data_IF_169314437388
#
_entry.id   IF_169314437388
#
_cell.length_a   1.000
_cell.length_b   1.000
_cell.length_c   1.000
_cell.angle_alpha   90.00
_cell.angle_beta   90.00
_cell.angle_gamma   90.00
#
_symmetry.space_group_name_H-M   'P 1'
#
loop_
_entity.id
_entity.type
_entity.pdbx_description
1 polymer ?
#
# COMPACT_ATOMS: atom_id res chain seq x y z
N UNK A 1 13.15 3.57 27.74
CA UNK A 1 13.53 5.04 26.72
C UNK A 1 13.83 5.23 25.55
N UNK A 2 13.05 5.98 24.45
CA UNK A 2 13.83 5.59 23.37
C UNK A 2 14.31 6.89 22.77
N UNK A 3 15.40 7.18 21.92
CA UNK A 3 16.05 7.97 21.56
C UNK A 3 16.18 7.86 20.32
N UNK A 4 15.66 9.12 19.41
CA UNK A 4 15.56 9.43 18.15
C UNK A 4 16.38 10.81 17.60
N UNK A 5 17.16 10.60 16.53
CA UNK A 5 17.60 12.00 16.04
C UNK A 5 16.64 11.85 14.63
N UNK A 6 16.30 13.31 14.54
CA UNK A 6 15.74 13.57 13.10
C UNK A 6 16.46 14.78 12.45
N UNK A 7 16.82 14.58 10.91
CA UNK A 7 17.36 15.41 10.37
C UNK A 7 16.34 16.30 9.65
N UNK A 8 15.37 17.40 10.00
CA UNK A 8 14.83 18.20 8.73
C UNK A 8 15.53 18.84 7.88
N UNK A 9 15.39 18.55 6.36
CA UNK A 9 15.99 19.10 5.25
C UNK A 9 14.08 19.25 4.01
N UNK A 10 14.48 19.52 2.70
CA UNK A 10 13.27 19.32 1.98
C UNK A 10 13.56 18.20 1.70
N UNK A 11 14.15 16.68 2.34
CA UNK A 11 14.62 15.35 2.47
C UNK A 11 14.08 15.43 3.81
N UNK A 12 13.08 14.29 4.31
CA UNK A 12 13.31 13.93 5.53
C UNK A 12 13.83 12.58 5.97
N UNK A 13 14.73 12.95 6.30
CA UNK A 13 15.65 11.26 7.19
C UNK A 13 15.72 11.57 8.49
N UNK A 14 14.93 10.47 8.95
CA UNK A 14 14.72 9.70 10.39
C UNK A 14 15.87 8.45 10.22
N UNK A 15 16.75 8.56 11.46
CA UNK A 15 17.77 7.80 11.90
C UNK A 15 16.88 7.44 12.93
N UNK A 16 16.08 5.96 13.63
CA UNK A 16 15.50 5.62 14.57
C UNK A 16 15.98 4.46 15.37
N UNK A 17 16.18 4.76 16.93
CA UNK A 17 16.11 3.62 17.56
C UNK A 17 15.25 3.12 18.41
N UNK A 18 14.95 2.16 18.41
CA UNK A 18 13.56 1.61 18.45
C UNK A 18 12.96 0.84 19.85
N UNK A 19 11.86 1.19 20.98
CA UNK A 19 12.41 0.02 22.29
C UNK A 19 11.18 -0.81 21.73
N UNK A 20 11.51 -1.86 21.52
CA UNK A 20 10.69 -3.10 21.58
C UNK A 20 9.13 -3.44 22.57
N UNK A 21 7.98 -3.82 22.29
CA UNK A 21 7.36 -4.26 23.49
C UNK A 21 6.94 -5.60 22.76
N UNK A 22 6.87 -6.67 24.31
CA UNK A 22 6.45 -7.55 23.92
C UNK A 22 5.23 -7.63 23.50
N UNK A 23 4.28 -8.24 22.18
CA UNK A 23 3.19 -8.06 21.38
C UNK A 23 3.40 -6.86 19.92
N UNK A 24 4.57 -6.91 19.71
CA UNK A 24 4.72 -5.89 18.27
C UNK A 24 5.54 -6.70 17.49
N UNK A 25 4.84 -7.93 16.99
CA UNK A 25 5.39 -8.77 16.09
C UNK A 25 5.46 -7.88 14.76
N UNK A 26 4.00 -6.95 14.55
CA UNK A 26 4.39 -6.34 13.39
C UNK A 26 5.22 -5.13 12.88
N UNK A 27 6.02 -4.59 13.90
CA UNK A 27 6.89 -3.74 13.66
C UNK A 27 9.07 -4.15 13.57
N UNK A 28 8.73 -5.67 12.97
CA UNK A 28 9.74 -6.28 13.30
C UNK A 28 10.12 -6.14 11.56
N UNK A 29 9.41 -6.21 10.66
CA UNK A 29 9.74 -5.91 9.26
C UNK A 29 9.78 -4.40 8.66
N UNK A 30 9.93 -3.40 9.32
CA UNK A 30 9.12 -1.80 9.07
C UNK A 30 11.30 -1.07 8.66
N UNK A 31 11.82 -1.20 7.15
CA UNK A 31 13.11 -1.18 7.15
C UNK A 31 13.30 0.23 7.54
N UNK A 32 12.62 0.79 8.56
CA UNK A 32 13.24 2.29 9.12
C UNK A 32 14.00 2.17 10.64
N UNK A 33 14.10 0.82 10.97
CA UNK A 33 14.36 0.21 11.99
C UNK A 33 15.66 -0.14 11.94
N UNK A 34 16.76 0.42 11.83
CA UNK A 34 18.25 0.05 12.10
C UNK A 34 18.34 0.16 13.66
N UNK A 35 18.79 -0.92 14.02
CA UNK A 35 18.44 -0.76 15.37
C UNK A 35 17.82 -2.18 16.38
N UNK A 36 18.44 -3.08 17.38
CA UNK A 36 17.78 -3.73 17.73
C UNK A 36 16.79 -3.37 19.12
N UNK A 37 15.84 -4.13 19.55
CA UNK A 37 15.19 -3.75 21.04
C UNK A 37 16.17 -3.49 22.34
N UNK A 38 16.10 -2.17 22.34
CA UNK A 38 17.11 -1.76 23.51
C UNK A 38 15.99 -1.34 24.55
N UNK A 39 17.28 -2.52 25.37
CA UNK A 39 16.58 -2.07 27.44
C UNK A 39 18.01 -0.99 27.79
N UNK A 40 17.41 -0.05 28.11
CA UNK A 40 18.26 1.19 28.97
C UNK A 40 18.62 2.27 28.08
N UNK A 41 19.77 3.18 28.65
CA UNK A 41 19.92 4.29 27.79
C UNK A 41 21.17 3.75 26.16
N UNK A 42 20.98 4.62 25.76
CA UNK A 42 21.53 4.72 24.29
C UNK A 42 22.11 5.97 24.27
N UNK A 43 23.42 5.81 23.92
CA UNK A 43 24.58 6.85 23.39
C UNK A 43 24.02 6.75 21.50
N UNK A 44 23.63 8.33 21.25
CA UNK A 44 23.15 8.20 19.61
C UNK A 44 24.12 9.21 19.08
N UNK A 45 24.71 8.75 17.86
CA UNK A 45 25.78 9.73 16.98
C UNK A 45 25.07 9.61 15.39
N UNK A 46 25.00 10.97 15.03
CA UNK A 46 24.73 10.86 13.69
C UNK A 46 26.05 11.81 12.97
N UNK A 47 26.19 11.10 11.84
CA UNK A 47 27.78 12.03 11.30
C UNK A 47 27.08 12.28 9.91
N UNK A 48 27.45 13.33 9.23
CA UNK A 48 26.72 13.89 7.85
C UNK A 48 28.82 14.36 7.18
N UNK A 49 28.58 13.35 5.68
CA UNK A 49 29.63 13.79 4.95
C UNK A 49 29.19 13.73 3.53
N UNK A 50 28.92 15.47 3.22
CA UNK A 50 28.55 15.91 1.98
C UNK A 50 27.28 15.14 1.80
N UNK A 51 26.30 14.88 1.34
CA UNK A 51 24.94 13.77 0.91
C UNK A 51 24.79 12.79 1.57
N UNK A 52 25.76 11.85 2.36
CA UNK A 52 25.86 11.05 3.16
C UNK A 52 25.42 10.57 4.65
N UNK A 53 24.69 10.66 5.24
CA UNK A 53 24.43 10.73 6.57
C UNK A 53 24.94 9.22 6.83
N UNK A 54 25.60 9.07 8.20
CA UNK A 54 25.57 7.49 9.02
C UNK A 54 24.81 7.94 10.64
N UNK A 55 23.93 6.90 10.89
CA UNK A 55 23.68 6.86 11.97
C UNK A 55 24.31 5.85 13.09
N UNK A 56 24.82 5.87 14.18
CA UNK A 56 25.56 5.64 15.10
C UNK A 56 24.87 4.89 16.67
N UNK A 57 24.73 3.85 17.05
CA UNK A 57 24.67 3.88 18.41
C UNK A 57 25.48 3.55 19.05
N UNK A 58 25.45 3.19 20.35
CA UNK A 58 26.79 3.37 21.53
C UNK A 58 25.65 2.68 23.51
N UNK A 59 26.18 1.50 23.82
CA UNK A 59 25.86 1.48 24.82
C UNK A 59 26.65 2.07 26.30
N UNK A 60 28.18 2.25 25.74
CA UNK A 60 28.63 3.00 26.66
C UNK A 60 29.33 4.75 26.66
N UNK A 61 28.87 5.02 25.03
CA UNK A 61 29.50 6.35 24.43
C UNK A 61 31.07 6.27 24.10
N UNK A 62 31.35 4.82 23.90
CA UNK A 62 32.96 4.82 23.63
C UNK A 62 32.95 3.58 22.36
N UNK A 63 32.24 2.94 22.60
CA UNK A 63 32.08 1.72 21.15
C UNK A 63 31.05 1.72 20.38
N UNK A 64 31.43 2.54 19.63
CA UNK A 64 29.86 2.59 18.44
C UNK A 64 29.86 1.72 17.47
N UNK A 65 28.77 1.20 17.14
CA UNK A 65 28.28 0.47 16.10
C UNK A 65 27.27 1.06 15.16
N UNK A 66 27.67 1.30 14.18
CA UNK A 66 26.94 1.30 12.91
C UNK A 66 25.82 1.18 12.69
N UNK A 67 24.93 2.22 12.47
CA UNK A 67 23.25 1.15 12.89
C UNK A 67 23.18 1.29 10.79
N UNK A 68 22.83 2.61 10.49
CA UNK A 68 22.75 2.75 8.78
C UNK A 68 23.35 3.76 8.09
N UNK A 69 23.49 3.65 7.21
CA UNK A 69 24.27 4.80 5.89
C UNK A 69 23.15 4.89 4.83
N UNK A 70 22.89 6.54 4.42
CA UNK A 70 22.09 6.82 3.75
C UNK A 70 22.63 7.89 2.97
N UNK A 71 22.53 7.52 1.43
CA UNK A 71 23.11 8.62 0.71
C UNK A 71 21.91 9.44 0.26
N UNK A 72 21.94 10.87 0.17
CA UNK A 72 20.82 11.71 -0.24
C UNK A 72 21.37 12.43 -1.29
N UNK A 73 20.88 12.42 -2.39
CA UNK A 73 21.58 13.42 -3.77
C UNK A 73 21.14 14.58 -3.53
N UNK A 74 21.45 15.26 -3.71
CA UNK A 74 20.95 16.91 -3.38
C UNK A 74 20.95 17.65 -2.08
N UNK A 75 21.23 16.87 -1.02
CA UNK A 75 21.02 17.46 0.37
C UNK A 75 21.80 18.61 0.53
N UNK A 76 20.74 19.84 1.00
CA UNK A 76 21.13 21.34 0.96
C UNK A 76 22.38 21.42 2.16
N UNK A 77 23.26 22.29 1.76
CA UNK A 77 24.50 22.41 2.61
C UNK A 77 24.22 22.85 4.06
N UNK A 78 23.50 24.02 4.13
CA UNK A 78 22.22 23.72 5.59
C UNK A 78 21.13 22.87 5.51
N UNK A 79 21.01 22.25 7.07
CA UNK A 79 19.45 21.29 7.38
C UNK A 79 19.44 21.70 8.41
N UNK A 80 18.06 21.95 8.87
CA UNK A 80 17.45 21.68 10.44
C UNK A 80 17.85 20.20 10.73
N UNK A 81 18.16 20.33 12.03
CA UNK A 81 18.52 18.72 13.06
C UNK A 81 17.58 18.96 14.17
N UNK A 82 16.95 17.50 14.60
CA UNK A 82 16.30 17.57 15.92
C UNK A 82 15.90 16.36 16.14
N UNK A 83 15.72 16.78 17.58
CA UNK A 83 15.12 15.05 18.26
C UNK A 83 13.79 15.35 18.48
N UNK A 84 12.87 13.70 18.28
CA UNK A 84 11.91 13.22 18.10
C UNK A 84 11.53 12.40 18.78
N UNK A 85 10.33 12.39 19.26
CA UNK A 85 10.03 10.57 19.96
C UNK A 85 8.15 10.73 19.19
N UNK A 86 8.27 9.25 18.78
CA UNK A 86 7.14 8.69 18.40
C UNK A 86 6.79 7.20 18.65
N UNK A 87 5.80 6.82 18.28
CA UNK A 87 5.46 5.72 19.08
C UNK A 87 3.80 5.42 18.03
N UNK A 88 4.40 4.36 17.21
CA UNK A 88 3.29 3.54 16.51
C UNK A 88 2.65 3.35 17.56
N UNK A 89 0.92 3.41 17.05
CA UNK A 89 -0.19 2.59 17.58
C UNK A 89 -0.42 1.11 17.56
N UNK A 90 -0.52 0.54 18.71
CA UNK A 90 -1.01 -1.01 18.40
C UNK A 90 -1.95 -1.28 17.75
N UNK A 91 -1.77 -2.54 17.05
CA UNK A 91 -3.35 -3.29 16.34
C UNK A 91 -3.98 -3.82 17.18
N UNK A 92 -5.29 -3.52 17.39
CA UNK A 92 -6.20 -4.19 18.20
C UNK A 92 -7.09 -4.41 17.80
N UNK A 93 -7.23 -5.99 17.70
CA UNK A 93 -8.80 -6.35 16.62
C UNK A 93 -9.36 -5.12 15.37
N UNK A 94 -8.47 -5.43 14.65
CA UNK A 94 -8.68 -4.30 13.45
C UNK A 94 -8.93 -2.45 13.22
N UNK A 95 -8.59 -2.41 14.88
CA UNK A 95 -8.61 -1.20 15.00
C UNK A 95 -7.38 -0.78 15.70
N UNK A 96 -7.07 0.74 15.24
CA UNK A 96 -5.36 1.05 15.84
C UNK A 96 -5.97 1.61 16.97
N UNK A 97 -5.12 1.00 18.41
CA UNK A 97 -5.68 2.06 18.93
C UNK A 97 -3.72 2.99 19.44
N UNK A 98 -4.31 4.18 19.57
CA UNK A 98 -3.20 5.58 19.98
C UNK A 98 -2.36 5.05 21.09
N UNK A 99 -1.07 5.46 20.79
CA UNK A 99 0.06 5.26 21.75
C UNK A 99 0.92 6.42 21.75
N UNK A 100 1.58 6.64 22.55
CA UNK A 100 2.32 8.01 23.16
C UNK A 100 3.70 7.28 23.66
N UNK A 101 4.93 7.75 23.21
CA UNK A 101 5.94 7.34 24.13
C UNK A 101 6.82 8.85 24.06
N UNK A 102 7.23 9.04 25.25
CA UNK A 102 8.15 9.92 26.18
C UNK A 102 9.57 10.09 26.01
N UNK A 103 10.35 10.05 25.48
CA UNK A 103 11.93 9.64 24.97
C UNK A 103 12.58 11.17 25.93
N UNK A 104 13.33 10.48 26.99
CA UNK A 104 14.38 11.58 27.58
C UNK A 104 15.57 11.65 26.75
N UNK A 105 15.88 12.75 27.03
CA UNK A 105 17.30 12.95 25.94
C UNK A 105 18.57 14.02 26.59
N UNK A 106 19.56 13.68 26.96
CA UNK A 106 20.38 14.03 27.95
C UNK A 106 21.70 14.55 27.40
N UNK A 107 22.53 15.19 27.63
CA UNK A 107 23.96 15.30 26.79
C UNK A 107 24.60 15.36 25.89
N UNK A 108 23.11 16.40 25.02
CA UNK A 108 23.01 16.69 23.60
C UNK A 108 24.13 17.62 23.43
N UNK A 109 24.99 17.14 22.40
CA UNK A 109 26.31 18.15 21.85
C UNK A 109 26.14 18.21 20.10
N UNK A 110 25.87 19.43 19.63
CA UNK A 110 26.05 19.83 18.21
C UNK A 110 27.74 20.04 17.90
N UNK A 111 27.96 19.55 16.47
CA UNK A 111 28.95 20.14 16.37
C UNK A 111 28.62 20.77 15.00
N UNK A 112 28.68 22.22 14.81
CA UNK A 112 28.33 22.98 13.37
C UNK A 112 27.31 23.45 13.47
N UNK A 113 26.77 23.38 14.42
CA UNK A 113 25.36 23.71 14.00
C UNK A 113 25.35 25.20 14.92
N UNK A 114 24.76 26.02 14.16
CA UNK A 114 24.39 27.39 14.95
C UNK A 114 22.86 27.63 14.84
N UNK A 115 22.40 27.96 15.89
CA UNK A 115 20.90 27.74 15.92
C UNK A 115 20.15 27.62 17.14
N UNK A 116 19.05 28.53 17.66
CA UNK A 116 18.26 27.78 19.16
C UNK A 116 17.63 26.98 18.75
N UNK A 117 17.18 25.87 19.69
CA UNK A 117 15.93 24.56 20.01
C UNK A 117 14.58 25.74 19.69
N UNK A 118 13.80 24.51 18.97
CA UNK A 118 12.09 24.92 18.72
C UNK A 118 12.06 23.63 18.87
N UNK A 119 10.31 23.40 19.22
CA UNK A 119 9.57 22.48 19.36
C UNK A 119 8.30 22.60 18.17
N UNK A 120 7.89 21.61 17.61
CA UNK A 120 6.84 21.40 16.68
C UNK A 120 6.16 20.05 16.68
N UNK A 121 5.19 19.81 16.98
CA UNK A 121 4.46 18.53 16.00
C UNK A 121 4.12 18.43 15.13
N UNK A 122 5.01 17.58 14.57
CA UNK A 122 4.84 16.81 12.76
C UNK A 122 3.53 16.09 13.03
N UNK A 123 2.71 16.22 11.90
CA UNK A 123 1.31 15.33 11.47
C UNK A 123 0.63 15.98 12.17
N UNK A 124 0.08 16.77 13.01
CA UNK A 124 -0.90 16.97 13.59
C UNK A 124 -2.48 16.46 13.25
N UNK A 125 -3.29 16.24 14.54
CA UNK A 125 -4.54 15.10 13.69
C UNK A 125 -5.43 16.43 14.76
N UNK A 126 -6.48 16.61 14.49
CA UNK A 126 -7.55 17.11 14.84
C UNK A 126 -8.83 16.64 15.58
N UNK A 127 -9.17 16.85 16.90
CA UNK A 127 -10.31 16.47 17.25
C UNK A 127 -12.03 16.70 16.20
N UNK A 128 -13.02 16.34 16.75
CA UNK A 128 -13.68 15.96 15.94
C UNK A 128 -14.62 17.61 15.66
N UNK A 129 -14.07 18.62 16.27
CA UNK A 129 -14.52 20.19 16.10
C UNK A 129 -13.24 20.52 15.06
N UNK A 130 -12.83 19.76 14.52
CA UNK A 130 -11.56 20.62 13.88
C UNK A 130 -10.64 21.50 14.51
N UNK A 131 -10.43 22.00 15.86
CA UNK A 131 -9.90 23.04 15.88
C UNK A 131 -8.91 22.31 16.99
N UNK A 132 -9.12 21.27 17.73
CA UNK A 132 -8.62 20.90 19.18
C UNK A 132 -7.69 19.83 18.82
N UNK A 133 -6.81 19.75 19.28
CA UNK A 133 -5.33 19.17 19.06
C UNK A 133 -5.65 17.79 19.50
N UNK A 134 -5.57 16.33 18.50
CA UNK A 134 -5.95 14.92 19.78
C UNK A 134 -4.86 14.49 19.86
N UNK A 135 -4.70 14.26 20.88
CA UNK A 135 -3.30 13.71 21.17
C UNK A 135 -1.68 14.44 21.43
N UNK A 136 -2.08 15.89 21.33
CA UNK A 136 -0.52 16.52 20.84
C UNK A 136 0.23 16.19 21.24
N UNK A 137 1.74 15.90 21.02
CA UNK A 137 3.17 16.00 21.49
C UNK A 137 3.28 17.10 22.67
N UNK A 138 4.61 17.23 22.87
CA UNK A 138 5.31 17.95 24.14
C UNK A 138 6.67 17.80 24.26
N UNK A 139 7.71 19.29 24.47
CA UNK A 139 8.51 18.80 25.02
C UNK A 139 8.68 20.05 26.81
N UNK A 140 9.03 19.11 27.54
CA UNK A 140 9.26 19.87 29.13
C UNK A 140 11.21 19.88 28.94
N UNK A 141 11.87 21.05 29.10
CA UNK A 141 13.04 21.10 29.67
C UNK A 141 13.00 21.26 31.31
N UNK A 142 14.41 20.55 31.45
CA UNK A 142 14.22 20.25 33.28
C UNK A 142 15.76 19.92 33.35
N UNK A 143 16.60 21.15 33.63
CA UNK A 143 18.28 20.93 33.39
C UNK A 143 18.47 21.01 32.49
N UNK A 144 19.82 20.28 32.26
CA UNK A 144 20.20 19.59 31.08
C UNK A 144 19.62 18.88 30.13
N UNK A 145 18.23 18.52 30.03
CA UNK A 145 16.95 17.22 30.04
C UNK A 145 16.61 17.71 29.43
N UNK A 146 16.08 17.17 27.70
CA UNK A 146 14.82 17.53 27.14
C UNK A 146 13.86 16.23 27.26
N UNK A 147 12.79 16.48 27.88
CA UNK A 147 11.61 15.37 27.80
C UNK A 147 10.91 15.47 26.63
N UNK A 148 10.83 14.91 25.49
CA UNK A 148 10.41 15.25 24.47
C UNK A 148 8.71 14.28 24.42
N UNK A 149 8.08 14.28 23.94
CA UNK A 149 6.50 13.38 24.10
C UNK A 149 6.14 13.67 22.76
N UNK A 150 5.83 12.55 22.30
CA UNK A 150 4.54 12.17 20.75
C UNK A 150 4.29 10.89 20.51
N UNK A 151 3.46 10.76 19.48
CA UNK A 151 2.40 9.68 19.36
C UNK A 151 2.78 9.63 17.77
N UNK A 152 2.02 8.76 16.81
CA UNK A 152 2.04 8.27 15.46
C UNK A 152 3.37 7.88 15.02
N UNK A 153 3.45 7.31 13.82
CA UNK A 153 4.19 6.67 12.83
C UNK A 153 5.17 7.47 12.22
N UNK A 154 6.42 7.54 11.97
CA UNK A 154 7.08 8.14 10.97
C UNK A 154 7.06 7.46 9.81
N UNK A 155 6.50 6.54 9.67
CA UNK A 155 6.49 5.47 7.98
C UNK A 155 5.81 6.57 7.40
N UNK A 156 6.47 6.60 5.77
CA UNK A 156 5.38 7.58 5.15
C UNK A 156 4.29 6.41 4.36
N UNK A 157 4.37 5.34 4.73
CA UNK A 157 3.69 4.34 3.88
C UNK A 157 2.58 3.89 4.93
N UNK A 158 2.64 4.52 5.93
CA UNK A 158 1.40 4.38 6.88
C UNK A 158 0.07 5.06 7.17
N UNK A 159 -0.79 4.37 7.80
CA UNK A 159 -2.19 5.33 7.79
C UNK A 159 -1.74 6.69 8.69
N UNK A 160 -0.74 6.65 9.47
CA UNK A 160 -0.50 8.08 9.86
C UNK A 160 0.60 9.29 9.44
N UNK A 161 0.93 8.64 8.35
CA UNK A 161 1.23 9.87 7.00
C UNK A 161 0.21 10.28 6.64
N UNK A 162 -1.02 10.10 6.51
CA UNK A 162 -2.28 10.39 6.42
C UNK A 162 -2.79 9.48 5.42
N UNK A 163 -4.39 9.46 5.38
CA UNK A 163 -5.12 8.49 4.54
C UNK A 163 -4.75 8.58 3.01
N UNK A 164 -4.47 7.40 2.25
CA UNK A 164 -4.11 6.74 1.04
C UNK A 164 -5.05 7.08 0.21
N UNK A 165 -4.86 7.72 -1.32
CA UNK A 165 -5.98 7.54 -2.42
C UNK A 165 -6.41 6.11 -2.42
N UNK A 166 -5.46 5.21 -2.36
CA UNK A 166 -5.79 3.42 -2.74
C UNK A 166 -6.96 2.69 -1.69
N UNK A 167 -7.25 3.77 -0.30
CA UNK A 167 -8.15 3.35 0.59
C UNK A 167 -9.42 3.92 0.23
N UNK A 168 -9.66 4.51 -0.78
CA UNK A 168 -11.13 4.49 -1.97
C UNK A 168 -11.65 3.81 -2.29
N UNK A 169 -10.79 2.85 -2.64
CA UNK A 169 -11.19 1.45 -3.68
C UNK A 169 -10.91 0.27 -2.75
N UNK A 170 -10.85 0.20 -1.45
CA UNK A 170 -11.07 -0.61 -0.42
C UNK A 170 -12.12 -1.74 -0.88
N UNK A 171 -13.09 -1.42 -0.81
CA UNK A 171 -14.48 -1.58 -1.46
C UNK A 171 -14.62 -2.22 -3.15
N UNK A 172 -13.66 -1.72 -3.38
CA UNK A 172 -13.17 -2.44 -4.89
C UNK A 172 -12.75 -3.89 -5.11
N UNK A 173 -12.67 -4.76 -4.10
CA UNK A 173 -12.43 -5.74 -3.95
C UNK A 173 -13.79 -6.91 -4.02
N UNK A 174 -14.90 -6.01 -3.03
CA UNK A 174 -16.23 -6.93 -3.25
C UNK A 174 -16.67 -6.32 -4.81
N UNK A 175 -16.79 -5.31 -5.02
CA UNK A 175 -17.32 -4.84 -6.37
C UNK A 175 -16.59 -5.96 -7.68
N UNK A 176 -15.23 -6.24 -7.44
CA UNK A 176 -14.75 -7.26 -8.58
C UNK A 176 -15.12 -8.37 -8.60
N UNK A 177 -15.56 -9.03 -7.11
CA UNK A 177 -16.44 -10.03 -6.91
C UNK A 177 -17.48 -10.43 -8.54
N UNK A 178 -18.39 -9.27 -8.00
CA UNK A 178 -19.75 -8.95 -8.51
C UNK A 178 -19.09 -9.14 -10.24
N UNK A 179 -17.99 -8.40 -10.47
CA UNK A 179 -17.65 -8.48 -12.21
C UNK A 179 -17.41 -9.67 -12.58
N UNK A 180 -16.58 -10.46 -11.56
CA UNK A 180 -15.95 -12.09 -11.66
C UNK A 180 -17.64 -12.74 -11.59
N UNK A 181 -18.60 -13.17 -10.97
CA UNK A 181 -19.94 -13.43 -11.33
C UNK A 181 -20.62 -13.22 -12.48
N UNK A 182 -20.69 -11.68 -12.64
CA UNK A 182 -21.46 -11.46 -13.72
C UNK A 182 -20.51 -11.95 -15.23
N UNK A 183 -19.49 -11.79 -15.20
CA UNK A 183 -18.13 -12.22 -16.28
C UNK A 183 -18.36 -14.19 -16.77
N UNK A 184 -18.51 -14.87 -15.32
CA UNK A 184 -18.89 -16.21 -15.48
C UNK A 184 -20.06 -16.39 -16.13
N UNK A 185 -21.28 -16.04 -15.54
CA UNK A 185 -22.55 -16.18 -16.40
C UNK A 185 -23.21 -15.86 -17.24
N UNK A 186 -22.39 -14.97 -17.81
CA UNK A 186 -22.46 -13.94 -19.21
C UNK A 186 -22.37 -14.85 -20.13
N UNK A 187 -21.01 -15.67 -19.95
CA UNK A 187 -21.12 -17.40 -20.99
C UNK A 187 -21.92 -18.44 -20.67
N UNK A 188 -22.43 -18.58 -19.45
CA UNK A 188 -23.78 -19.60 -19.43
C UNK A 188 -24.89 -19.20 -20.01
N UNK A 189 -25.39 -18.72 -19.49
CA UNK A 189 -26.45 -17.64 -19.59
C UNK A 189 -27.03 -18.33 -21.51
N UNK A 190 -25.89 -17.73 -22.45
CA UNK A 190 -26.24 -18.85 -23.61
C UNK A 190 -26.28 -19.89 -23.65
N UNK A 191 -25.70 -21.24 -22.81
CA UNK A 191 -25.65 -22.38 -22.59
C UNK A 191 -27.33 -23.00 -22.23
N UNK A 192 -27.45 -22.13 -21.63
CA UNK A 192 -28.74 -22.61 -20.97
C UNK A 192 -30.22 -22.14 -22.08
N UNK A 193 -30.01 -20.80 -22.71
CA UNK A 193 -31.30 -20.66 -23.13
C UNK A 193 -31.53 -21.81 -24.20
N UNK A 194 -30.82 -22.77 -24.70
CA UNK A 194 -30.95 -24.06 -26.02
C UNK A 194 -31.39 -23.53 -27.56
N UNK A 195 -30.86 -22.40 -27.65
CA UNK A 195 -30.83 -21.59 -29.00
C UNK A 195 -30.06 -22.23 -30.22
N UNK A 196 -29.91 -23.56 -29.99
CA UNK A 196 -29.71 -24.28 -30.88
C UNK A 196 -31.19 -25.37 -31.44
N UNK A 197 -31.70 -24.72 -32.74
CA UNK A 197 -33.08 -24.81 -33.20
C UNK A 197 -33.48 -24.49 -34.50
N UNK A 198 -32.92 -23.62 -34.69
CA UNK A 198 -33.01 -22.95 -35.94
C UNK A 198 -31.54 -22.73 -36.83
N UNK A 199 -32.22 -24.33 -37.48
CA UNK A 199 -30.79 -24.63 -38.46
C UNK A 199 -30.36 -23.16 -39.78
N UNK A 200 -29.33 -22.56 -38.80
CA UNK A 200 -28.46 -21.64 -40.05
C UNK A 200 -27.26 -22.23 -40.07
N UNK A 201 -27.10 -22.62 -41.33
CA UNK A 201 -25.73 -23.04 -41.66
C UNK A 201 -24.71 -22.25 -41.58
N UNK A 202 -24.13 -21.55 -41.11
CA UNK A 202 -23.08 -20.28 -40.73
C UNK A 202 -23.22 -19.54 -39.40
N UNK A 203 -23.15 -20.34 -38.43
CA UNK A 203 -22.76 -19.51 -37.70
C UNK A 203 -21.55 -19.39 -37.32
N UNK A 204 -20.65 -18.25 -36.56
CA UNK A 204 -19.29 -17.41 -36.50
C UNK A 204 -18.68 -18.43 -35.61
N UNK A 205 -17.70 -18.98 -36.31
CA UNK A 205 -16.59 -20.10 -35.78
C UNK A 205 -16.55 -20.04 -33.98
N UNK A 206 -16.60 -20.82 -32.74
CA UNK A 206 -17.03 -20.61 -31.90
C UNK A 206 -16.06 -19.72 -30.94
N UNK A 207 -14.77 -20.01 -31.85
CA UNK A 207 -13.23 -19.44 -31.04
C UNK A 207 -13.70 -17.50 -31.38
N UNK A 208 -13.86 -17.49 -32.81
CA UNK A 208 -14.38 -15.57 -32.71
C UNK A 208 -15.42 -15.05 -31.77
N UNK A 209 -16.31 -15.81 -31.76
CA UNK A 209 -17.26 -15.42 -30.97
C UNK A 209 -17.07 -14.93 -29.24
N UNK A 210 -16.07 -15.92 -28.79
CA UNK A 210 -15.48 -15.83 -27.24
C UNK A 210 -14.51 -14.75 -27.32
N UNK A 211 -13.44 -14.57 -28.73
CA UNK A 211 -12.81 -13.22 -28.69
C UNK A 211 -13.97 -12.10 -28.75
N UNK A 212 -15.48 -12.25 -29.40
CA UNK A 212 -15.70 -11.24 -29.22
C UNK A 212 -16.40 -10.73 -27.63
N UNK A 213 -17.24 -11.78 -27.48
CA UNK A 213 -17.31 -11.72 -26.16
C UNK A 213 -16.59 -11.43 -25.02
N UNK A 214 -15.33 -11.70 -24.82
CA UNK A 214 -14.17 -11.35 -24.44
C UNK A 214 -13.95 -9.63 -24.28
N UNK A 215 -14.00 -9.31 -25.79
CA UNK A 215 -13.69 -7.44 -26.05
C UNK A 215 -15.03 -6.81 -25.38
N UNK A 216 -16.00 -7.08 -25.72
CA UNK A 216 -17.64 -6.62 -25.05
C UNK A 216 -17.15 -6.58 -23.75
N UNK A 217 -16.87 -7.93 -23.10
CA UNK A 217 -16.82 -7.72 -21.86
C UNK A 217 -16.16 -6.97 -20.70
N UNK A 218 -14.35 -7.14 -21.49
CA UNK A 218 -13.92 -6.47 -20.79
C UNK A 218 -13.95 -5.06 -21.33
N UNK A 219 -14.49 -4.38 -22.41
CA UNK A 219 -14.79 -3.16 -22.34
C UNK A 219 -15.95 -2.37 -21.92
N UNK A 220 -17.31 -3.23 -21.27
CA UNK A 220 -18.14 -3.10 -20.34
C UNK A 220 -17.00 -2.67 -18.99
N UNK A 221 -16.56 -3.82 -18.44
CA UNK A 221 -16.11 -3.75 -17.53
C UNK A 221 -15.09 -2.54 -16.65
N UNK A 222 -14.02 -2.43 -18.06
CA UNK A 222 -13.49 -1.10 -18.22
C UNK A 222 -14.27 0.04 -18.03
N UNK A 223 -15.56 0.29 -18.66
CA UNK A 223 -16.23 1.20 -18.09
C UNK A 223 -16.53 1.62 -16.78
N UNK A 224 -17.30 0.70 -16.42
CA UNK A 224 -18.15 0.51 -15.48
C UNK A 224 -16.67 0.79 -13.90
N UNK A 225 -15.83 0.11 -14.24
CA UNK A 225 -14.25 0.52 -13.71
C UNK A 225 -14.05 1.84 -13.55
N UNK A 226 -13.83 2.75 -14.73
CA UNK A 226 -13.65 3.75 -15.05
C UNK A 226 -14.56 4.71 -13.95
N UNK A 227 -15.51 4.74 -14.44
CA UNK A 227 -17.00 4.87 -13.85
C UNK A 227 -16.85 5.31 -12.33
N UNK A 228 -16.94 3.99 -12.26
CA UNK A 228 -16.52 3.93 -10.43
C UNK A 228 -15.55 4.55 -9.52
N UNK A 229 -14.49 4.29 -9.94
CA UNK A 229 -13.15 4.70 -9.44
C UNK A 229 -12.98 6.06 -10.04
N UNK A 230 -13.13 6.88 -10.69
CA UNK A 230 -13.02 7.98 -11.42
C UNK A 230 -14.43 8.85 -10.44
N UNK A 231 -15.14 8.64 -10.19
CA UNK A 231 -16.05 9.36 -9.42
C UNK A 231 -15.56 8.89 -7.57
N UNK A 232 -15.42 7.21 -7.16
CA UNK A 232 -15.60 7.39 -5.93
C UNK A 232 -13.79 7.98 -5.54
N UNK A 233 -12.95 7.78 -5.67
CA UNK A 233 -11.28 8.25 -5.91
C UNK A 233 -11.43 9.95 -5.48
N UNK A 234 -11.78 10.92 -6.71
CA UNK A 234 -11.73 12.37 -5.83
C UNK A 234 -12.83 12.57 -5.33
N UNK A 235 -13.80 12.03 -5.19
CA UNK A 235 -15.18 12.18 -4.35
C UNK A 235 -14.91 12.14 -2.70
N UNK A 236 -14.11 10.84 -2.46
CA UNK A 236 -13.77 10.44 -1.51
C UNK A 236 -12.63 11.18 -1.02
N UNK A 237 -11.25 11.87 -1.15
CA UNK A 237 -10.61 12.38 -1.36
C UNK A 237 -11.27 13.95 -1.05
N UNK A 238 -12.24 14.52 -1.50
CA UNK A 238 -12.91 15.65 -1.67
C UNK A 238 -13.56 15.70 -0.04
N UNK A 239 -14.28 14.65 0.23
CA UNK A 239 -14.79 14.68 1.34
C UNK A 239 -14.15 13.87 2.11
N UNK A 240 -12.92 13.45 2.41
CA UNK A 240 -11.68 13.39 3.59
C UNK A 240 -11.17 15.00 3.50
N UNK A 241 -10.57 15.61 2.69
CA UNK A 241 -10.62 17.02 2.74
C UNK A 241 -11.37 17.80 3.98
N UNK A 242 -12.83 17.90 3.68
CA UNK A 242 -13.95 18.49 3.90
C UNK A 242 -14.14 18.43 5.41
N UNK A 243 -13.87 17.19 5.45
CA UNK A 243 -13.50 16.45 7.27
C UNK A 243 -12.36 16.70 8.02
N UNK A 244 -11.72 17.28 7.08
CA UNK A 244 -9.80 17.88 7.95
C UNK A 244 -9.09 16.15 8.17
N UNK A 245 -9.51 15.56 7.20
CA UNK A 245 -8.44 14.18 7.49
C UNK A 245 -7.25 14.73 6.82
N UNK A 246 -6.15 14.13 7.56
CA UNK A 246 -4.52 13.88 7.06
C UNK A 246 -4.67 13.21 5.92
N UNK A 247 -4.63 13.51 4.59
CA UNK A 247 -4.45 13.18 3.34
C UNK A 247 -2.97 12.64 2.42
N UNK A 248 -2.03 12.33 2.42
CA UNK A 248 -1.41 11.94 1.67
C UNK A 248 -1.12 12.58 0.38
N UNK A 249 -0.13 13.84 -0.02
CA UNK A 249 -0.02 14.40 -0.78
C UNK A 249 0.16 13.25 -2.27
N UNK A 250 -0.61 13.35 -3.39
CA UNK A 250 -0.64 12.50 -4.73
C UNK A 250 -0.57 13.43 -6.11
N UNK A 251 0.21 13.12 -6.75
CA UNK A 251 0.24 13.65 -7.75
C UNK A 251 -1.20 13.67 -9.12
N UNK A 252 -1.53 14.56 -9.78
CA UNK A 252 -2.14 14.09 -10.81
C UNK A 252 -2.14 12.99 -11.32
N UNK A 253 -0.90 12.89 -11.95
CA UNK A 253 -0.31 11.77 -12.41
C UNK A 253 -0.80 10.24 -11.53
N UNK A 254 -0.15 10.21 -10.28
CA UNK A 254 -0.68 8.91 -9.67
C UNK A 254 -2.44 8.85 -9.70
N UNK A 255 -2.95 10.23 -9.47
CA UNK A 255 -4.47 9.77 -9.10
C UNK A 255 -4.95 9.15 -10.58
N UNK A 256 -4.63 9.73 -11.89
CA UNK A 256 -5.05 9.43 -13.34
C UNK A 256 -4.50 7.82 -13.19
N UNK A 257 -3.03 7.73 -12.72
CA UNK A 257 -2.96 5.88 -13.17
C UNK A 257 -3.67 4.89 -12.08
N UNK A 258 -4.09 5.55 -11.02
CA UNK A 258 -5.10 4.79 -9.99
C UNK A 258 -6.80 4.84 -10.34
N UNK A 259 -6.91 5.46 -11.22
CA UNK A 259 -8.54 5.19 -11.59
C UNK A 259 -8.49 4.94 -12.98
N UNK A 260 -7.75 4.98 -13.57
CA UNK A 260 -7.67 3.99 -15.16
C UNK A 260 -6.87 2.27 -14.90
N UNK A 261 -5.90 2.71 -13.82
CA UNK A 261 -5.32 1.34 -13.75
C UNK A 261 -6.52 0.25 -13.19
N UNK A 262 -7.15 0.65 -12.57
CA UNK A 262 -8.22 0.02 -11.45
C UNK A 262 -9.23 -0.11 -12.48
N UNK A 263 -9.51 0.07 -13.77
CA UNK A 263 -10.39 -0.18 -14.59
C UNK A 263 -10.12 -1.05 -15.62
N UNK A 264 -8.47 -0.94 -15.65
CA UNK A 264 -7.66 -1.99 -16.57
C UNK A 264 -7.76 -3.31 -15.81
N UNK A 265 -7.50 -3.27 -14.09
CA UNK A 265 -7.98 -4.50 -13.15
C UNK A 265 -8.84 -5.15 -13.62
N UNK A 266 -10.04 -4.48 -13.53
CA UNK A 266 -11.55 -5.01 -13.61
C UNK A 266 -11.54 -5.20 -15.20
N UNK A 267 -11.22 -5.03 -15.89
CA UNK A 267 -11.91 -5.72 -17.05
C UNK A 267 -10.89 -6.78 -17.56
N UNK A 268 -9.59 -6.77 -16.94
CA UNK A 268 -8.71 -8.20 -16.99
C UNK A 268 -9.17 -9.30 -16.52
N UNK A 269 -9.63 -8.85 -15.14
CA UNK A 269 -10.03 -9.18 -14.12
C UNK A 269 -11.88 -10.38 -15.15
N UNK A 270 -12.59 -9.74 -15.51
CA UNK A 270 -13.71 -9.85 -15.94
C UNK A 270 -13.28 -10.68 -17.27
N UNK A 271 -12.14 -10.65 -17.92
CA UNK A 271 -11.70 -11.27 -19.74
C UNK A 271 -10.62 -12.99 -18.74
N UNK A 272 -10.79 -12.80 -17.85
CA UNK A 272 -9.98 -13.71 -16.77
C UNK A 272 -11.17 -14.69 -16.77
N UNK A 273 -12.22 -14.12 -15.55
CA UNK A 273 -12.84 -15.00 -15.35
C UNK A 273 -13.97 -15.74 -16.50
N UNK A 274 -14.29 -14.82 -17.44
CA UNK A 274 -14.62 -15.40 -18.70
C UNK A 274 -14.03 -16.78 -19.33
N UNK A 275 -12.63 -16.57 -19.37
CA UNK A 275 -11.65 -17.73 -19.61
C UNK A 275 -12.35 -18.86 -19.09
N UNK A 276 -11.82 -18.45 -18.05
CA UNK A 276 -11.76 -19.79 -16.80
C UNK A 276 -13.83 -20.40 -16.79
N UNK A 277 -14.36 -19.31 -17.17
CA UNK A 277 -16.21 -20.10 -17.35
C UNK A 277 -15.89 -21.24 -18.82
N UNK A 278 -15.29 -20.38 -19.91
CA UNK A 278 -14.91 -21.05 -20.81
C UNK A 278 -14.39 -22.61 -20.73
N UNK A 279 -13.77 -22.58 -20.31
CA UNK A 279 -13.16 -24.07 -20.23
C UNK A 279 -13.54 -25.10 -18.97
N UNK A 280 -13.93 -24.33 -17.75
CA UNK A 280 -14.81 -25.14 -16.64
C UNK A 280 -16.16 -25.29 -16.83
N UNK A 281 -16.72 -26.59 -17.30
CA UNK A 281 -18.10 -26.53 -17.88
C UNK A 281 -18.98 -26.48 -16.32
N UNK A 282 -18.24 -25.97 -15.41
CA UNK A 282 -19.55 -25.81 -14.32
C UNK A 282 -19.29 -24.71 -13.72
N UNK A 283 -20.08 -23.53 -14.12
CA UNK A 283 -20.43 -22.25 -13.60
C UNK A 283 -19.91 -21.75 -12.33
N UNK A 284 -20.63 -22.85 -11.41
CA UNK A 284 -20.67 -22.65 -9.61
C UNK A 284 -18.76 -22.08 -9.61
N UNK A 285 -17.99 -23.91 -10.23
CA UNK A 285 -16.74 -24.07 -10.30
C UNK A 285 -16.06 -22.99 -10.56
N UNK A 286 -16.22 -22.49 -11.82
CA UNK A 286 -15.78 -20.98 -12.12
C UNK A 286 -15.50 -19.84 -11.66
N UNK A 287 -16.71 -19.37 -11.50
CA UNK A 287 -17.13 -18.29 -10.16
C UNK A 287 -15.86 -18.85 -8.93
N UNK A 288 -16.11 -20.13 -8.53
CA UNK A 288 -15.32 -20.32 -7.21
C UNK A 288 -13.78 -20.24 -7.73
N UNK A 289 -13.34 -20.41 -8.55
CA UNK A 289 -11.90 -20.87 -9.13
C UNK A 289 -11.45 -19.21 -9.26
N UNK A 290 -12.63 -18.34 -10.12
CA UNK A 290 -11.90 -17.15 -10.70
C UNK A 290 -11.61 -16.09 -9.04
N UNK A 291 -12.65 -16.14 -7.93
CA UNK A 291 -12.24 -15.53 -6.42
C UNK A 291 -11.13 -16.17 -5.62
N UNK A 292 -11.03 -17.51 -5.62
CA UNK A 292 -9.87 -17.73 -5.37
C UNK A 292 -8.39 -17.54 -5.77
N UNK A 293 -8.47 -17.34 -7.50
CA UNK A 293 -7.21 -16.16 -7.90
C UNK A 293 -7.10 -15.17 -7.96
N UNK A 294 -7.91 -14.79 -7.58
CA UNK A 294 -7.99 -12.84 -7.58
C UNK A 294 -8.20 -12.30 -6.29
N UNK A 295 -9.50 -12.85 -5.77
CA UNK A 295 -9.92 -11.81 -4.24
C UNK A 295 -9.21 -12.54 -3.22
N UNK A 296 -9.04 -14.43 -2.80
CA UNK A 296 -8.59 -14.76 -1.66
C UNK A 296 -7.10 -14.55 -1.24
N UNK A 297 -5.96 -14.45 -2.75
CA UNK A 297 -4.89 -13.77 -2.55
C UNK A 297 -4.43 -12.57 -2.27
N UNK A 298 -5.47 -11.54 -2.38
CA UNK A 298 -5.32 -10.16 -1.80
C UNK A 298 -6.05 -10.15 -0.68
N UNK A 299 -6.97 -11.27 -0.11
CA UNK A 299 -7.29 -10.55 1.10
C UNK A 299 -6.32 -11.75 2.18
N UNK A 300 -5.79 -12.90 1.70
CA UNK A 300 -4.55 -13.09 2.64
C UNK A 300 -3.51 -12.30 2.93
N UNK A 301 -3.00 -12.34 1.41
CA UNK A 301 -1.70 -10.91 1.73
C UNK A 301 -2.22 -9.46 2.41
N UNK A 302 -3.04 -8.81 1.91
CA UNK A 302 -3.30 -7.82 2.94
C UNK A 302 -3.59 -8.27 4.64
N UNK A 303 -4.16 -9.61 5.02
CA UNK A 303 -3.80 -9.82 6.47
C UNK A 303 -2.81 -10.01 7.01
N UNK A 304 -1.49 -10.08 6.03
CA UNK A 304 -0.19 -10.44 6.49
C UNK A 304 0.17 -11.78 6.51
N UNK A 305 -0.75 -12.36 5.97
CA UNK A 305 -0.58 -13.83 6.42
C UNK A 305 0.70 -14.47 5.11
N UNK A 306 0.02 -14.01 4.08
CA UNK A 306 1.26 -14.51 2.52
C UNK A 306 1.28 -13.48 1.97
N UNK A 307 2.57 -12.73 1.97
CA UNK A 307 2.22 -11.41 1.28
C UNK A 307 2.87 -11.32 -0.17
N UNK A 308 3.69 -12.66 -0.46
CA UNK A 308 4.18 -13.18 -1.69
C UNK A 308 3.18 -13.77 -2.46
N UNK A 309 2.01 -14.16 -2.37
CA UNK A 309 0.89 -13.95 -3.35
C UNK A 309 0.63 -12.70 -4.35
N UNK A 310 0.45 -11.90 -3.69
CA UNK A 310 0.54 -10.28 -4.56
C UNK A 310 1.95 -10.57 -5.76
N UNK A 311 3.04 -11.51 -5.77
CA UNK A 311 3.77 -11.28 -6.72
C UNK A 311 3.17 -12.47 -7.87
N UNK A 312 2.33 -13.58 -7.64
CA UNK A 312 2.23 -14.24 -8.68
C UNK A 312 0.76 -14.95 -8.44
N UNK A 313 0.33 -13.99 -8.08
CA UNK A 313 -1.31 -14.63 -8.70
C UNK A 313 -2.02 -13.41 -9.14
N UNK A 314 -3.40 -13.80 -9.93
CA UNK A 314 -3.77 -12.22 -10.57
C UNK A 314 -4.32 -11.15 -9.72
N UNK A 315 -4.12 -11.60 -8.22
CA UNK A 315 -3.92 -10.25 -7.23
C UNK A 315 -3.26 -9.57 -7.26
N UNK A 316 -1.72 -9.41 -7.85
CA UNK A 316 -0.55 -8.70 -8.44
C UNK A 316 -1.01 -7.39 -8.55
N UNK A 317 -2.13 -7.71 -9.68
CA UNK A 317 -2.40 -6.44 -10.55
C UNK A 317 -3.38 -5.38 -9.46
N UNK A 318 -3.33 -5.66 -8.11
CA UNK A 318 -4.21 -4.54 -7.41
C UNK A 318 -2.88 -3.89 -6.97
N UNK A 319 -1.77 -4.14 -7.99
CA UNK A 319 -0.76 -3.20 -7.25
C UNK A 319 -0.91 -2.15 -8.15
N UNK A 320 -1.70 -1.68 -9.25
CA UNK A 320 -1.74 -0.83 -10.27
C UNK A 320 -2.10 0.74 -9.61
N UNK A 321 -3.04 0.11 -8.26
CA UNK A 321 -3.86 1.06 -7.27
C UNK A 321 -2.86 2.04 -6.16
N UNK A 322 -1.80 1.55 -6.01
CA UNK A 322 -0.65 2.37 -5.57
C UNK A 322 -0.61 3.10 -5.20
N UNK A 323 -1.09 4.42 -4.70
CA UNK A 323 -0.97 5.86 -4.67
C UNK A 323 0.25 6.63 -3.51
N UNK A 324 0.30 5.80 -2.97
CA UNK A 324 2.47 6.15 -2.01
C UNK A 324 3.50 6.11 -2.99
N UNK A 325 4.03 7.04 -3.34
CA UNK A 325 5.21 6.63 -4.19
C UNK A 325 6.53 5.94 -3.33
N UNK A 326 7.24 4.88 -3.90
CA UNK A 326 8.23 3.99 -3.14
C UNK A 326 9.11 5.13 -2.51
N UNK A 327 9.53 4.91 -1.11
CA UNK A 327 10.72 5.58 -0.20
C UNK A 327 11.62 4.36 -0.05
N UNK A 328 12.93 4.91 -0.57
CA UNK A 328 14.10 4.12 -0.12
C UNK A 328 14.47 4.12 1.37
N UNK A 329 14.80 2.61 1.65
CA UNK A 329 15.09 2.45 3.23
C UNK A 329 13.18 1.74 3.54
N UNK A 330 12.55 2.01 3.55
CA UNK A 330 11.00 1.68 3.78
C UNK A 330 10.33 0.90 3.23
N UNK A 331 10.53 -0.81 3.93
CA UNK A 331 9.78 -1.86 3.26
C UNK A 331 8.79 -2.36 4.33
N UNK A 332 7.85 -2.18 3.81
CA UNK A 332 6.67 -2.48 4.73
C UNK A 332 5.51 -3.08 3.66
N UNK A 333 5.22 -4.33 3.98
CA UNK A 333 4.41 -5.36 3.01
C UNK A 333 3.09 -4.89 3.31
N UNK A 334 2.75 -4.63 1.65
CA UNK A 334 1.32 -4.38 1.64
C UNK A 334 -0.17 -4.71 3.03
N UNK A 335 -0.97 -4.27 3.50
CA UNK A 335 -1.56 -4.17 4.40
C UNK A 335 -2.95 -3.80 4.17
N UNK A 336 -3.70 -3.98 4.97
CA UNK A 336 -5.32 -3.08 4.93
C UNK A 336 -5.17 -2.16 5.45
N UNK A 337 -3.91 -1.45 5.80
CA UNK A 337 -3.42 0.15 6.63
C UNK A 337 -2.65 0.63 5.86
N UNK A 338 -1.92 -0.07 4.86
CA UNK A 338 -0.39 0.89 4.29
C UNK A 338 0.22 -0.57 3.57
N UNK A 339 1.29 0.56 3.37
CA UNK A 339 2.52 -0.67 3.26
C UNK A 339 2.55 -0.68 1.50
N UNK A 340 3.26 -1.17 0.79
CA UNK A 340 3.83 -1.11 -0.44
C UNK A 340 3.45 -2.95 -0.76
N UNK A 341 3.17 -2.78 -2.25
CA UNK A 341 2.64 -4.07 -2.69
C UNK A 341 4.27 -4.46 -3.85
N UNK A 342 4.40 -5.65 -3.85
CA UNK A 342 5.87 -6.34 -3.64
C UNK A 342 6.46 -6.11 -5.17
N UNK A 343 5.27 -5.72 -5.96
CA UNK A 343 5.37 -5.59 -7.49
C UNK A 343 5.74 -4.18 -7.82
N UNK A 344 5.59 -3.42 -8.78
CA UNK A 344 6.10 -2.21 -9.14
C UNK A 344 4.05 -1.90 -10.02
N UNK A 345 3.87 -1.08 -9.99
CA UNK A 345 2.37 -0.94 -10.18
C UNK A 345 2.10 -1.22 -11.43
N UNK A 346 2.95 -1.10 -12.37
CA UNK A 346 2.52 -2.00 -14.25
C UNK A 346 2.89 -3.27 -13.86
N UNK A 347 3.54 -4.02 -13.46
CA UNK A 347 4.40 -5.18 -13.42
C UNK A 347 3.31 -6.24 -13.03
N UNK A 348 2.64 -5.52 -11.82
CA UNK A 348 1.46 -6.08 -11.27
C UNK A 348 0.10 -6.46 -11.99
N UNK A 349 0.23 -5.25 -12.56
CA UNK A 349 -1.29 -5.42 -13.73
C UNK A 349 -0.53 -6.53 -15.02
N UNK A 350 0.21 -6.43 -15.34
CA UNK A 350 0.87 -7.42 -16.23
C UNK A 350 1.08 -8.89 -15.93
N UNK A 351 0.79 -9.09 -14.53
CA UNK A 351 0.96 -10.46 -14.23
C UNK A 351 -0.93 -11.39 -14.28
N UNK A 352 -1.76 -10.07 -13.77
CA UNK A 352 -3.22 -10.08 -14.17
C UNK A 352 -3.24 -10.27 -15.72
N UNK A 353 -2.95 -9.31 -16.49
CA UNK A 353 -3.16 -9.65 -17.96
C UNK A 353 -2.73 -11.20 -18.59
N UNK A 354 -1.51 -11.24 -17.92
CA UNK A 354 -1.08 -12.66 -18.57
C UNK A 354 -1.66 -13.83 -18.01
N UNK A 355 -2.73 -13.70 -17.08
CA UNK A 355 -3.24 -14.99 -17.01
C UNK A 355 -4.96 -14.80 -17.26
N UNK A 356 -5.09 -13.67 -17.83
CA UNK A 356 -6.35 -13.19 -18.65
C UNK A 356 -6.03 -13.92 -20.04
N UNK A 357 -5.20 -13.46 -20.89
CA UNK A 357 -4.51 -13.79 -21.93
C UNK A 357 -4.28 -15.64 -22.19
N UNK A 358 -3.59 -16.25 -21.03
CA UNK A 358 -3.67 -17.74 -20.93
C UNK A 358 -4.83 -18.17 -20.75
N UNK A 359 -5.71 -17.80 -19.58
CA UNK A 359 -7.11 -18.81 -19.91
C UNK A 359 -7.70 -18.38 -21.06
N UNK A 360 -8.00 -17.06 -21.52
CA UNK A 360 -8.48 -16.69 -22.72
C UNK A 360 -8.44 -17.78 -24.05
N UNK A 361 -6.76 -17.68 -24.07
CA UNK A 361 -6.33 -18.24 -25.04
C UNK A 361 -6.05 -19.76 -25.08
N UNK A 362 -6.49 -20.51 -24.01
CA UNK A 362 -6.52 -22.22 -23.37
C UNK A 362 -7.69 -22.32 -24.10
N UNK A 363 -8.76 -21.37 -23.67
CA UNK A 363 -10.03 -21.62 -24.02
C UNK A 363 -10.88 -21.42 -25.33
N UNK A 364 -9.98 -20.63 -26.52
CA UNK A 364 -10.19 -20.72 -27.65
C UNK A 364 -9.59 -21.78 -28.01
N UNK A 365 -8.42 -22.37 -27.88
CA UNK A 365 -7.63 -22.98 -28.56
C UNK A 365 -8.59 -24.66 -28.38
N UNK A 366 -8.85 -25.44 -26.92
CA UNK A 366 -9.85 -26.07 -26.75
C UNK A 366 -11.31 -26.14 -27.38
N UNK A 367 -11.83 -24.79 -27.81
CA UNK A 367 -12.37 -24.92 -28.92
C UNK A 367 -12.74 -25.07 -30.48
N UNK A 368 -11.07 -24.58 -31.00
CA UNK A 368 -10.74 -24.71 -32.42
C UNK A 368 -10.30 -26.08 -32.41
N UNK A 369 -9.99 -27.03 -31.51
CA UNK A 369 -9.77 -28.66 -31.61
C UNK A 369 -11.29 -29.39 -31.25
N UNK A 370 -12.61 -28.95 -31.21
CA UNK A 370 -13.41 -29.20 -31.73
C UNK A 370 -14.39 -29.17 -32.55
N UNK A 371 -13.54 -28.35 -33.86
CA UNK A 371 -14.62 -28.41 -35.06
C UNK A 371 -13.89 -30.07 -35.71
N UNK A 372 -15.02 -30.88 -36.03
CA UNK A 372 -14.98 -32.24 -36.67
C UNK A 372 -14.55 -30.94 -37.82
N UNK A 373 -13.17 -32.37 -38.81
CA UNK A 373 -13.67 -32.27 -40.37
C UNK A 373 -14.52 -32.80 -40.68
#
# INVERSE_FOLDING_TARGET
MVQRCQILGSSRVAAAATRWEPGAAYNRRHGFMAGGPVQGPRWLRLTRSGDTLTGYESGDGQTWTEVSTVTLPGLPETVEIGLFAASSGALWEMAKAFAQATATFDQITLQGANGSWRHDDVGVSLGPDGKTLHHPGGVVESGDKLLVTGGGDIGPATVEGGLRADLMLIGGAVGLILVLVVAVTFDTAEHRRGSIGTGLPAGPHPARLLAAKAVVLGAVAFVTGLVTSGVVVPAGLALLRANQNPIQPITVATELRVIVGYAALTAAAAVLALGLAALVKRHIVAIGLAIALVVVPYLLATAGLVPWLLMITPAAGFAITQSVPTFAHVDVDQSLLGGYYPLPPWAGLTVTCAYAAIALGAAIAVRRGKVPC
#
